data_IF_466596811149
#
_entry.id   IF_466596811149
#
_cell.length_a   1.000
_cell.length_b   1.000
_cell.length_c   1.000
_cell.angle_alpha   90.00
_cell.angle_beta   90.00
_cell.angle_gamma   90.00
#
_symmetry.space_group_name_H-M   'P 1'
#
loop_
_entity.id
_entity.type
_entity.pdbx_description
1 polymer ?
#
# COMPACT_ATOMS: atom_id res chain seq x y z
N UNK A 1 -1.67 20.57 -25.71
CA UNK A 1 -0.93 21.36 -24.37
C UNK A 1 -0.26 20.80 -23.72
N UNK A 2 0.82 20.96 -23.94
CA UNK A 2 2.34 20.34 -23.17
C UNK A 2 2.06 21.70 -21.91
N UNK A 3 2.28 20.52 -20.57
CA UNK A 3 1.98 20.87 -19.30
C UNK A 3 3.73 21.24 -19.12
N UNK A 4 3.81 22.13 -18.94
CA UNK A 4 5.21 22.49 -18.56
C UNK A 4 5.70 21.81 -17.34
N UNK A 5 6.71 20.81 -17.29
CA UNK A 5 7.37 20.25 -15.88
C UNK A 5 7.48 20.87 -14.89
N UNK A 6 6.58 20.93 -13.56
CA UNK A 6 7.18 21.47 -12.25
C UNK A 6 8.48 21.82 -12.04
N UNK A 7 9.23 22.96 -11.61
CA UNK A 7 10.74 22.73 -11.53
C UNK A 7 11.37 21.63 -10.93
N UNK A 8 10.25 21.46 -9.96
CA UNK A 8 10.59 19.86 -9.00
C UNK A 8 11.37 18.96 -9.78
N UNK A 9 10.03 18.58 -10.62
CA UNK A 9 9.92 17.28 -11.48
C UNK A 9 11.33 17.64 -12.34
N UNK A 10 11.53 18.60 -13.14
CA UNK A 10 13.01 18.93 -14.07
C UNK A 10 14.51 18.58 -12.89
N UNK A 11 14.43 19.43 -12.23
CA UNK A 11 15.58 19.00 -11.34
C UNK A 11 15.59 17.76 -10.09
N UNK A 12 14.57 16.89 -10.38
CA UNK A 12 14.53 15.61 -9.55
C UNK A 12 15.83 15.00 -9.26
N UNK A 13 16.34 14.54 -10.32
CA UNK A 13 17.93 13.69 -10.09
C UNK A 13 18.91 14.67 -9.06
N UNK A 14 18.93 15.84 -9.41
CA UNK A 14 19.64 16.65 -8.73
C UNK A 14 19.49 17.05 -7.01
N UNK A 15 17.81 16.88 -6.82
CA UNK A 15 17.17 16.60 -5.53
C UNK A 15 17.55 15.59 -4.88
N UNK A 16 17.84 14.32 -5.57
CA UNK A 16 17.79 13.00 -4.95
C UNK A 16 19.56 13.05 -4.47
N UNK A 17 20.61 13.78 -5.56
CA UNK A 17 21.60 13.51 -5.24
C UNK A 17 22.15 14.36 -3.76
N UNK A 18 21.43 15.71 -3.79
CA UNK A 18 21.04 16.59 -2.52
C UNK A 18 20.77 15.71 -1.19
N UNK A 19 19.91 14.55 -1.39
CA UNK A 19 18.93 14.17 -0.37
C UNK A 19 19.79 13.28 0.05
N UNK A 20 20.61 12.48 -0.81
CA UNK A 20 21.66 11.22 -0.46
C UNK A 20 23.14 11.49 -0.08
N UNK A 21 23.34 12.97 -0.65
CA UNK A 21 24.41 13.69 0.37
C UNK A 21 24.17 14.20 1.71
N UNK A 22 23.11 14.73 2.02
CA UNK A 22 22.87 15.29 3.17
C UNK A 22 22.12 13.96 4.51
N UNK A 23 22.07 12.74 4.09
CA UNK A 23 21.85 11.39 4.53
C UNK A 23 22.87 11.02 4.61
N UNK A 24 23.91 10.97 3.60
CA UNK A 24 25.46 10.63 4.42
C UNK A 24 25.89 11.47 5.45
N UNK A 25 25.96 12.54 5.51
CA UNK A 25 26.76 13.59 6.03
C UNK A 25 25.78 13.57 7.54
N UNK A 26 24.76 13.94 7.96
CA UNK A 26 23.88 13.25 8.80
C UNK A 26 24.40 12.62 9.54
N UNK A 27 24.14 11.17 8.94
CA UNK A 27 24.49 10.11 9.60
C UNK A 27 25.94 9.56 10.01
N UNK A 28 26.90 10.57 9.63
CA UNK A 28 28.24 11.20 9.93
C UNK A 28 28.32 11.59 11.10
N UNK A 29 27.61 13.03 11.27
CA UNK A 29 27.43 13.55 12.21
C UNK A 29 26.67 13.44 13.17
N UNK A 30 25.87 12.50 13.52
CA UNK A 30 25.12 12.34 14.63
C UNK A 30 25.01 10.31 14.58
N UNK A 31 26.16 10.25 15.56
CA UNK A 31 26.16 8.91 16.32
C UNK A 31 25.15 8.39 16.99
N UNK A 32 23.79 8.69 16.54
CA UNK A 32 22.89 7.69 17.24
C UNK A 32 21.83 7.80 16.08
N UNK A 33 21.77 8.43 15.27
CA UNK A 33 20.77 7.86 13.88
C UNK A 33 20.52 7.07 13.69
N UNK A 34 21.46 5.86 13.16
CA UNK A 34 21.22 5.03 13.16
C UNK A 34 20.17 3.82 14.34
N UNK A 35 20.80 3.83 15.04
CA UNK A 35 20.02 3.77 16.23
C UNK A 35 18.41 4.03 16.88
N UNK A 36 18.48 5.01 16.06
CA UNK A 36 16.97 6.06 16.15
C UNK A 36 16.18 5.67 14.93
N UNK A 37 16.86 5.47 14.28
CA UNK A 37 16.15 4.75 12.68
C UNK A 37 15.90 3.54 12.56
N UNK A 38 16.67 2.52 13.88
CA UNK A 38 16.35 1.22 13.87
C UNK A 38 15.75 1.23 15.45
N UNK A 39 14.87 2.36 15.65
CA UNK A 39 13.86 1.65 17.05
C UNK A 39 13.24 0.66 17.60
N UNK A 40 12.51 0.18 16.30
CA UNK A 40 11.49 -0.82 16.01
C UNK A 40 11.69 -1.73 15.15
N UNK A 41 12.89 -2.95 14.79
CA UNK A 41 13.09 -3.56 14.12
C UNK A 41 11.98 -4.62 14.05
N UNK A 42 11.16 -5.04 12.84
CA UNK A 42 10.32 -6.05 12.66
C UNK A 42 11.07 -6.67 11.48
N UNK A 43 11.74 -8.16 11.40
CA UNK A 43 12.46 -9.32 10.69
C UNK A 43 13.16 -8.51 9.97
N UNK A 44 14.07 -7.44 10.59
CA UNK A 44 15.35 -6.94 10.21
C UNK A 44 14.74 -5.67 9.54
N UNK A 45 13.78 -5.34 9.41
CA UNK A 45 12.91 -3.86 8.92
C UNK A 45 12.87 -2.90 9.79
N UNK A 46 13.37 -2.19 9.95
CA UNK A 46 12.87 -0.80 10.73
C UNK A 46 11.56 -0.28 10.31
N UNK A 47 10.99 -0.37 11.66
CA UNK A 47 8.99 0.64 11.50
C UNK A 47 9.40 1.65 10.44
N UNK A 48 9.97 2.54 11.35
CA UNK A 48 10.33 3.66 10.58
C UNK A 48 10.21 4.29 9.13
N UNK A 49 11.39 3.38 8.79
CA UNK A 49 11.99 3.35 7.48
C UNK A 49 10.88 2.75 6.65
N UNK A 50 10.00 1.87 6.63
CA UNK A 50 9.03 1.28 6.36
C UNK A 50 7.94 1.78 6.12
N UNK A 51 7.57 2.86 7.21
CA UNK A 51 6.51 3.36 7.07
C UNK A 51 6.77 4.49 5.93
N UNK A 52 7.90 5.09 6.14
CA UNK A 52 8.41 6.24 4.82
C UNK A 52 8.07 5.65 3.60
N UNK A 53 8.33 4.15 3.14
CA UNK A 53 8.49 3.25 2.00
C UNK A 53 7.43 2.90 1.68
N UNK A 54 6.84 3.02 2.67
CA UNK A 54 5.22 2.73 2.28
C UNK A 54 4.31 3.42 1.96
N UNK A 55 4.56 4.86 2.53
CA UNK A 55 4.04 5.91 2.10
C UNK A 55 3.98 6.38 0.41
N UNK A 56 5.44 6.56 0.44
CA UNK A 56 6.05 6.63 -0.91
C UNK A 56 5.44 5.50 -2.13
N UNK A 57 5.41 4.71 -1.38
CA UNK A 57 4.54 3.48 -2.29
C UNK A 57 3.65 3.84 -2.60
N UNK A 58 2.50 4.01 -1.49
CA UNK A 58 0.55 3.96 -1.42
C UNK A 58 0.47 4.34 -2.80
N UNK A 59 1.06 6.42 -3.73
CA UNK A 59 0.64 6.27 -4.64
C UNK A 59 0.69 5.83 -6.22
N UNK A 60 1.64 4.53 -6.35
CA UNK A 60 2.04 3.78 -7.37
C UNK A 60 0.50 2.47 -7.56
N UNK A 61 0.27 1.68 -6.61
CA UNK A 61 -1.00 1.03 -6.99
C UNK A 61 -2.06 1.61 -7.45
N UNK A 62 -2.31 3.15 -6.54
CA UNK A 62 -3.75 3.97 -6.76
C UNK A 62 -4.02 4.15 -7.94
N UNK A 63 -2.91 4.40 -9.26
CA UNK A 63 -2.44 4.56 -10.02
C UNK A 63 -2.66 3.74 -11.69
N UNK A 64 -2.97 2.13 -10.95
CA UNK A 64 -3.10 1.02 -11.94
C UNK A 64 -4.44 0.92 -12.66
N UNK A 65 -4.61 1.27 -13.97
CA UNK A 65 -6.10 0.48 -14.10
C UNK A 65 -6.29 -0.25 -14.35
N UNK A 66 -7.11 -1.35 -13.52
CA UNK A 66 -7.36 -2.85 -13.75
C UNK A 66 -7.73 -2.84 -14.46
N UNK A 67 -8.47 -2.24 -15.62
CA UNK A 67 -9.27 -3.00 -17.06
C UNK A 67 -8.53 -3.08 -17.82
N UNK A 68 -6.66 -3.12 -17.57
CA UNK A 68 -5.44 -3.29 -18.24
C UNK A 68 -4.94 -4.62 -18.25
N UNK A 69 -5.32 -4.90 -16.52
CA UNK A 69 -4.49 -6.20 -16.29
C UNK A 69 -4.79 -7.31 -17.23
N UNK A 70 -5.89 -7.74 -17.53
CA UNK A 70 -6.11 -8.99 -17.98
C UNK A 70 -5.64 -9.52 -19.84
N UNK A 71 -5.00 -8.02 -20.24
CA UNK A 71 -4.43 -8.52 -21.12
C UNK A 71 -2.77 -8.49 -20.79
N UNK A 72 -2.22 -7.93 -20.24
CA UNK A 72 -0.91 -8.67 -19.25
C UNK A 72 -0.65 -10.00 -19.02
N UNK A 73 -1.66 -10.74 -17.61
CA UNK A 73 -1.76 -11.87 -17.30
C UNK A 73 -1.97 -12.72 -18.46
N UNK A 74 -2.64 -12.38 -19.76
CA UNK A 74 -3.13 -13.50 -20.39
C UNK A 74 -1.40 -14.36 -21.70
N UNK A 75 -0.64 -13.43 -21.99
CA UNK A 75 0.49 -13.37 -21.98
C UNK A 75 1.65 -14.44 -21.07
N UNK A 76 1.20 -15.12 -20.45
CA UNK A 76 1.92 -16.08 -20.12
C UNK A 76 3.22 -16.37 -20.11
N UNK A 77 3.98 -16.25 -21.50
CA UNK A 77 5.11 -16.43 -22.10
C UNK A 77 6.24 -14.91 -21.73
N UNK A 78 5.68 -14.22 -21.75
CA UNK A 78 6.02 -12.83 -21.64
C UNK A 78 6.06 -12.36 -20.02
N UNK A 79 5.03 -13.07 -18.67
CA UNK A 79 5.21 -12.93 -17.65
C UNK A 79 6.38 -13.66 -17.03
N UNK A 80 6.27 -15.14 -17.64
CA UNK A 80 7.32 -15.49 -17.11
C UNK A 80 8.73 -14.77 -17.29
N UNK A 81 8.73 -14.61 -18.44
CA UNK A 81 10.31 -14.22 -18.87
C UNK A 81 10.54 -12.93 -18.57
N UNK A 82 9.55 -11.63 -18.00
CA UNK A 82 9.87 -10.67 -17.28
C UNK A 82 10.06 -11.03 -15.84
N UNK A 83 9.47 -12.22 -15.28
CA UNK A 83 9.92 -12.41 -13.77
C UNK A 83 11.25 -12.99 -13.63
N UNK A 84 11.28 -14.06 -14.55
CA UNK A 84 12.90 -14.90 -14.22
C UNK A 84 13.76 -13.87 -14.92
N UNK A 85 13.42 -12.52 -15.93
CA UNK A 85 14.64 -11.84 -16.12
C UNK A 85 15.21 -11.09 -14.49
N UNK A 86 13.80 -10.57 -14.12
CA UNK A 86 13.24 -9.48 -13.07
C UNK A 86 14.11 -10.24 -12.13
N UNK A 87 13.78 -11.43 -11.72
CA UNK A 87 14.08 -11.69 -9.98
C UNK A 87 15.18 -12.61 -10.60
N UNK A 88 15.73 -13.51 -11.15
CA UNK A 88 17.05 -14.07 -11.32
C UNK A 88 18.12 -13.45 -12.14
N UNK A 89 17.94 -12.87 -13.30
CA UNK A 89 19.29 -11.55 -14.05
C UNK A 89 19.46 -10.52 -13.05
N UNK A 90 18.28 -10.30 -12.75
CA UNK A 90 18.75 -8.82 -11.59
C UNK A 90 19.27 -9.26 -10.22
N UNK A 91 19.34 -9.41 -9.64
CA UNK A 91 19.51 -10.26 -7.86
C UNK A 91 21.36 -11.05 -8.53
N UNK A 92 21.40 -11.86 -9.35
CA UNK A 92 22.20 -12.36 -9.61
C UNK A 92 23.34 -11.53 -10.39
N UNK A 93 23.60 -10.98 -11.54
CA UNK A 93 24.20 -10.16 -12.52
C UNK A 93 24.63 -8.98 -11.46
N UNK A 94 23.87 -8.36 -10.84
CA UNK A 94 24.00 -6.41 -10.38
C UNK A 94 24.97 -6.59 -9.38
N UNK A 95 25.42 -7.74 -8.40
CA UNK A 95 26.23 -7.73 -7.51
C UNK A 95 27.76 -8.37 -8.00
N UNK A 96 27.48 -9.16 -8.97
CA UNK A 96 28.79 -9.40 -9.91
C UNK A 96 29.50 -8.43 -10.50
N UNK A 97 28.59 -7.61 -10.92
CA UNK A 97 28.97 -6.63 -12.02
C UNK A 97 29.59 -5.51 -11.21
N UNK A 98 28.89 -4.50 -10.39
CA UNK A 98 29.10 -3.57 -9.54
C UNK A 98 30.41 -3.95 -8.57
N UNK A 99 30.91 -5.54 -8.33
CA UNK A 99 31.95 -5.54 -7.39
C UNK A 99 31.43 -5.37 -6.40
N UNK A 100 30.41 -5.99 -5.82
CA UNK A 100 30.12 -6.09 -4.84
C UNK A 100 29.74 -7.22 -3.48
N UNK A 101 30.49 -7.25 -2.90
CA UNK A 101 30.55 -8.73 -1.65
C UNK A 101 28.95 -9.31 -1.35
N UNK A 102 29.20 -10.27 -1.90
CA UNK A 102 27.96 -11.41 -1.17
C UNK A 102 27.69 -11.95 -0.33
N UNK A 103 28.79 -11.86 0.25
CA UNK A 103 28.84 -12.21 1.65
C UNK A 103 27.86 -11.83 2.58
N UNK A 104 26.64 -12.20 3.05
CA UNK A 104 25.83 -11.22 3.78
C UNK A 104 24.23 -11.54 3.64
N UNK A 105 24.41 -11.90 2.09
CA UNK A 105 22.41 -11.85 1.78
C UNK A 105 21.51 -12.93 2.03
N UNK A 106 22.00 -13.49 3.72
CA UNK A 106 21.05 -14.67 3.60
C UNK A 106 19.49 -14.40 3.79
N UNK A 107 19.18 -13.22 2.93
CA UNK A 107 17.32 -13.03 2.57
C UNK A 107 16.82 -14.28 2.25
N UNK A 108 16.13 -15.18 2.70
CA UNK A 108 15.25 -15.93 2.15
C UNK A 108 14.44 -15.53 1.31
N UNK A 109 14.08 -16.11 0.30
CA UNK A 109 12.74 -16.14 -0.79
C UNK A 109 11.81 -15.76 -0.27
N UNK A 110 11.50 -16.15 0.90
CA UNK A 110 10.17 -16.56 1.80
C UNK A 110 10.45 -14.96 2.53
N UNK A 111 11.17 -14.58 2.94
CA UNK A 111 11.50 -13.25 3.91
C UNK A 111 10.76 -12.01 2.90
N UNK A 112 11.60 -11.58 1.43
CA UNK A 112 11.45 -10.83 0.56
C UNK A 112 9.81 -11.06 0.55
N UNK A 113 9.23 -12.23 -0.09
CA UNK A 113 7.80 -12.74 -0.07
C UNK A 113 7.19 -11.67 0.76
N UNK A 114 7.08 -12.09 1.91
CA UNK A 114 6.40 -11.68 2.82
C UNK A 114 6.39 -10.22 3.36
N UNK A 115 7.56 -9.95 2.76
CA UNK A 115 8.15 -8.08 2.72
C UNK A 115 7.19 -7.39 1.85
N UNK A 116 7.14 -8.07 0.41
CA UNK A 116 6.49 -7.50 -0.83
C UNK A 116 4.91 -7.90 -0.45
N UNK A 117 4.66 -8.60 -0.02
CA UNK A 117 3.15 -8.93 0.44
C UNK A 117 2.49 -7.48 1.43
N UNK A 118 3.50 -6.98 2.68
CA UNK A 118 3.38 -5.73 2.96
C UNK A 118 3.12 -4.53 2.29
N UNK A 119 4.14 -4.53 2.00
CA UNK A 119 4.16 -3.31 1.22
C UNK A 119 3.10 -3.43 0.08
N UNK A 120 3.39 -4.31 -0.80
CA UNK A 120 2.47 -4.29 -1.61
C UNK A 120 0.86 -4.24 -1.46
N UNK A 121 0.71 -5.09 -0.79
CA UNK A 121 -0.89 -5.74 -0.68
C UNK A 121 -1.33 -4.94 0.53
N UNK A 122 -0.59 -4.25 1.25
CA UNK A 122 -1.38 -3.18 2.09
C UNK A 122 -2.20 -2.32 1.98
N UNK A 123 -1.36 -1.43 0.27
CA UNK A 123 -1.65 -0.51 -0.26
C UNK A 123 -2.83 -0.75 -1.56
N UNK A 124 -3.13 -1.93 -1.39
CA UNK A 124 -3.47 -2.25 -2.22
C UNK A 124 -5.09 -2.81 -1.97
N UNK A 125 -5.39 -3.77 -0.78
CA UNK A 125 -6.10 -3.66 0.30
C UNK A 125 -6.82 -2.32 0.39
N UNK A 126 -5.87 -1.33 1.12
CA UNK A 126 -6.29 -0.42 1.28
C UNK A 126 -7.16 0.35 -0.19
N UNK A 127 -6.49 0.39 -0.85
CA UNK A 127 -7.29 0.90 -2.54
C UNK A 127 -8.76 0.14 -2.86
N UNK A 128 -8.29 -0.77 -2.76
CA UNK A 128 -9.53 -2.27 -3.32
C UNK A 128 -10.62 -1.72 -1.92
N UNK A 129 -10.62 -1.16 -0.58
CA UNK A 129 -11.30 -1.01 -0.15
C UNK A 129 -12.40 0.14 -0.07
N UNK A 130 -11.34 0.86 -0.37
CA UNK A 130 -11.83 2.27 -0.47
C UNK A 130 -12.59 2.30 -1.77
N UNK A 131 -12.41 1.77 -2.87
CA UNK A 131 -13.33 1.38 -4.25
C UNK A 131 -14.60 0.63 -4.20
N UNK A 132 -14.54 -0.49 -3.08
CA UNK A 132 -15.68 -1.36 -2.68
C UNK A 132 -16.54 -0.53 -1.98
N UNK A 133 -16.07 0.25 -1.33
CA UNK A 133 -17.28 1.28 -0.42
C UNK A 133 -17.58 2.13 -1.05
N UNK A 134 -17.04 3.10 -1.54
CA UNK A 134 -17.45 3.76 -2.85
C UNK A 134 -18.86 3.38 -3.63
N UNK A 135 -18.54 2.20 -4.24
CA UNK A 135 -19.50 1.48 -5.02
C UNK A 135 -21.01 0.97 -4.50
N UNK A 136 -20.45 0.35 -3.67
CA UNK A 136 -21.25 -0.18 -2.26
C UNK A 136 -22.61 0.94 -2.14
N UNK A 137 -21.82 2.31 -1.70
CA UNK A 137 -22.70 3.74 -1.48
C UNK A 137 -23.41 3.81 -2.43
N UNK A 138 -22.70 3.88 -3.77
CA UNK A 138 -23.74 4.65 -4.63
C UNK A 138 -24.82 3.71 -4.89
N UNK A 139 -24.69 2.44 -5.38
CA UNK A 139 -25.94 1.60 -5.12
C UNK A 139 -26.85 1.64 -4.10
N UNK A 140 -26.53 1.88 -3.27
CA UNK A 140 -27.60 2.28 -1.74
C UNK A 140 -27.92 3.59 -2.32
N UNK A 141 -27.64 4.41 -3.08
CA UNK A 141 -28.43 5.83 -3.17
C UNK A 141 -29.35 5.36 -4.18
N UNK A 142 -29.35 4.38 -4.91
CA UNK A 142 -30.01 4.35 -6.17
C UNK A 142 -31.36 3.38 -5.48
N UNK A 143 -31.03 2.53 -4.64
CA UNK A 143 -31.98 1.45 -3.43
C UNK A 143 -32.88 2.89 -3.01
N UNK A 144 -32.41 3.56 -2.27
CA UNK A 144 -33.46 4.63 -1.45
C UNK A 144 -33.80 5.55 -2.50
N UNK A 145 -33.54 6.05 -3.92
CA UNK A 145 -34.18 6.80 -5.12
C UNK A 145 -35.65 5.88 -5.41
N UNK A 146 -34.74 4.57 -5.60
CA UNK A 146 -36.09 3.80 -6.29
C UNK A 146 -36.93 3.18 -5.56
N UNK A 147 -36.48 2.93 -3.48
CA UNK A 147 -37.80 2.81 -3.08
C UNK A 147 -38.77 4.05 -2.56
N UNK A 148 -38.17 5.36 -2.42
CA UNK A 148 -38.96 6.83 -2.59
C UNK A 148 -39.96 6.59 -3.60
N UNK A 149 -39.17 6.81 -4.96
CA UNK A 149 -40.08 6.81 -6.17
C UNK A 149 -41.32 5.89 -6.30
N UNK A 150 -41.29 4.76 -5.84
CA UNK A 150 -41.50 3.50 -5.98
C UNK A 150 -42.93 3.76 -4.41
N UNK A 151 -42.58 3.45 -3.32
CA UNK A 151 -43.71 3.44 -2.25
C UNK A 151 -43.38 4.59 -1.67
N UNK A 152 -42.65 6.15 -1.87
CA UNK A 152 -43.27 7.52 -1.71
C UNK A 152 -42.33 7.81 -0.22
N UNK A 153 -42.12 8.70 -0.42
CA UNK A 153 -40.78 9.28 0.70
C UNK A 153 -41.50 8.94 2.34
N UNK A 154 -42.79 8.82 2.44
CA UNK A 154 -43.25 8.07 4.26
C UNK A 154 -43.29 6.90 4.07
N UNK A 155 -42.98 5.89 2.76
CA UNK A 155 -42.96 4.84 2.53
C UNK A 155 -42.07 3.56 3.63
N UNK A 156 -42.98 2.91 4.67
CA UNK A 156 -41.81 1.97 5.42
C UNK A 156 -40.45 1.49 4.65
N UNK A 157 -40.36 0.96 3.45
CA UNK A 157 -39.74 0.59 2.46
C UNK A 157 -38.73 1.66 2.43
N UNK A 158 -38.93 3.09 2.13
CA UNK A 158 -38.01 4.12 1.93
C UNK A 158 -36.95 4.97 3.18
N UNK A 159 -37.91 4.62 4.27
CA UNK A 159 -37.17 4.67 5.72
C UNK A 159 -36.48 3.17 6.24
N UNK A 160 -36.20 1.86 5.35
CA UNK A 160 -36.02 0.86 6.48
C UNK A 160 -35.03 0.98 5.56
N UNK A 161 -35.04 1.56 4.48
CA UNK A 161 -33.41 2.00 3.31
C UNK A 161 -32.55 2.62 4.11
N UNK A 162 -33.30 3.98 4.27
CA UNK A 162 -32.32 5.01 5.31
C UNK A 162 -31.83 4.51 6.39
N UNK A 163 -32.97 4.04 7.19
CA UNK A 163 -32.60 4.00 8.69
C UNK A 163 -31.49 2.96 8.99
N UNK A 164 -31.75 1.55 7.97
CA UNK A 164 -30.40 0.35 8.07
C UNK A 164 -29.11 0.51 8.00
N UNK A 165 -28.47 1.64 7.19
CA UNK A 165 -26.92 1.86 7.31
C UNK A 165 -27.32 2.91 8.14
N UNK A 166 -27.44 3.77 8.84
CA UNK A 166 -27.36 4.91 9.23
C UNK A 166 -27.50 4.32 11.10
N UNK A 167 -27.75 3.17 11.82
CA UNK A 167 -27.33 2.29 12.57
C UNK A 167 -26.51 1.53 12.07
N UNK A 168 -26.15 0.61 11.19
CA UNK A 168 -25.40 -0.44 11.33
C UNK A 168 -23.95 -0.01 11.02
N UNK A 169 -24.06 0.88 10.09
CA UNK A 169 -22.72 1.72 9.55
C UNK A 169 -21.58 2.49 11.26
N UNK A 170 -22.75 3.00 11.74
CA UNK A 170 -21.44 3.28 13.50
C UNK A 170 -21.80 2.14 14.27
N UNK A 171 -22.76 1.36 15.09
CA UNK A 171 -22.53 -0.09 14.81
C UNK A 171 -21.13 -0.67 14.54
N UNK A 172 -21.21 -1.43 13.38
CA UNK A 172 -19.95 -2.03 12.99
C UNK A 172 -18.56 -1.30 13.21
N UNK A 173 -18.31 0.24 12.75
CA UNK A 173 -17.22 0.82 13.08
C UNK A 173 -16.72 0.48 14.63
N UNK A 174 -18.26 1.26 15.55
CA UNK A 174 -17.91 0.66 17.05
C UNK A 174 -17.67 -0.47 17.28
N UNK A 175 -18.25 -1.85 17.02
CA UNK A 175 -17.24 -3.32 17.18
C UNK A 175 -16.26 -3.10 16.41
N UNK A 176 -15.22 -2.56 15.42
CA UNK A 176 -14.18 -2.63 14.99
C UNK A 176 -13.03 -1.84 15.62
N UNK A 177 -14.02 -0.62 16.49
CA UNK A 177 -12.67 -0.01 17.71
C UNK A 177 -13.07 -1.01 18.75
N UNK A 178 -13.76 -1.70 19.05
CA UNK A 178 -13.95 -2.27 20.67
C UNK A 178 -13.05 -3.78 20.17
N UNK A 179 -12.80 -4.50 19.10
CA UNK A 179 -11.91 -5.47 18.91
C UNK A 179 -10.74 -5.11 19.09
N UNK A 180 -10.50 -3.63 17.94
CA UNK A 180 -8.74 -3.37 18.32
C UNK A 180 -8.79 -2.62 19.66
N UNK A 181 -9.19 -2.27 20.83
CA UNK A 181 -9.16 -2.07 21.34
C UNK A 181 -9.10 -3.39 22.69
N UNK A 182 -10.03 -4.31 22.55
CA UNK A 182 -9.47 -5.46 22.97
C UNK A 182 -8.75 -6.85 22.58
N UNK A 183 -8.07 -6.60 20.93
CA UNK A 183 -6.55 -6.86 20.48
C UNK A 183 -5.57 -5.91 21.13
N UNK A 184 -5.34 -4.94 21.87
CA UNK A 184 -4.90 -4.42 22.77
C UNK A 184 -4.30 -4.89 23.82
N UNK A 185 -5.75 -5.63 24.84
CA UNK A 185 -5.24 -6.03 26.11
C UNK A 185 -4.69 -7.50 26.26
N UNK A 186 -5.09 -8.66 24.64
CA UNK A 186 -4.61 -10.01 24.98
C UNK A 186 -4.27 -9.95 23.62
N UNK A 187 -2.59 -9.43 23.61
CA UNK A 187 -1.82 -10.14 22.47
C UNK A 187 -1.88 -11.45 22.29
N UNK A 188 -1.83 -12.17 21.46
CA UNK A 188 -2.13 -13.63 21.26
C UNK A 188 -1.21 -14.42 21.65
N UNK A 189 -1.47 -15.19 23.12
CA UNK A 189 -0.72 -16.18 23.36
C UNK A 189 -0.47 -17.67 22.52
N UNK A 190 0.98 -17.40 21.90
CA UNK A 190 1.71 -18.41 21.22
C UNK A 190 1.05 -19.22 20.47
#
# INVERSE_FOLDING_TARGET
MAARLSVLDRWLPLWIGVAMAVGLLAGRWFPGLDGALNTVPVDGISLPIALGLLVMMHPVPAKVRYDRLDAVTGDRRLLWSSLALNWLVGPALLPGWLGLPTTGLDVSAWQVAKSALVFLGVPLVAGSTTLALTAAGNNFELAIAVAVATFGATGGQALAGVVGPLIEVPVLVGLVHLSLALRRHHPAAR
#
